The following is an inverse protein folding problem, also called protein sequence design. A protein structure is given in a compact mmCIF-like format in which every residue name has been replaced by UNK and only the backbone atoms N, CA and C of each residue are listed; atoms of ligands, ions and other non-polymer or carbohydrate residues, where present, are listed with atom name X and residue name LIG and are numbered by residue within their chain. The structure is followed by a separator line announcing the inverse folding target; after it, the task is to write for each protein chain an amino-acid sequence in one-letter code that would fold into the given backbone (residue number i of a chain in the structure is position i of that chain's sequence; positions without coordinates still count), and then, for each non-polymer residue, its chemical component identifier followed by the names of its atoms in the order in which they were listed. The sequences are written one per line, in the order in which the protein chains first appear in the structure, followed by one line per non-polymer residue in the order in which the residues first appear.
data_IF_496967765049
#
_entry.id   IF_496967765049
#
_cell.length_a   1.000
_cell.length_b   1.000
_cell.length_c   1.000
_cell.angle_alpha   90.00
_cell.angle_beta   90.00
_cell.angle_gamma   90.00
#
_symmetry.space_group_name_H-M   'P 1'
#
loop_
_entity.id
_entity.type
_entity.pdbx_description
1 polymer ?
#
# COMPACT_ATOMS: atom_id res chain seq x y z
N UNK A 1 16.48 -4.68 -5.95
CA UNK A 1 15.40 -3.33 -6.33
C UNK A 1 14.63 -3.06 -5.83
N UNK A 2 14.16 -1.99 -5.44
CA UNK A 2 12.76 -1.45 -4.59
C UNK A 2 11.53 -1.78 -5.62
N UNK A 3 10.53 -2.09 -4.49
CA UNK A 3 9.09 -1.79 -4.68
C UNK A 3 8.22 -1.36 -3.66
N UNK A 4 7.36 -0.96 -4.19
CA UNK A 4 5.81 -0.35 -3.56
C UNK A 4 4.95 -1.49 -3.49
N UNK A 5 4.11 -1.36 -2.55
CA UNK A 5 3.03 -2.24 -2.42
C UNK A 5 1.81 -1.32 -1.40
N UNK A 6 0.82 -0.76 -2.63
CA UNK A 6 -0.32 0.25 -1.76
C UNK A 6 -1.48 -0.86 -1.23
N UNK A 7 -1.28 -1.23 0.29
CA UNK A 7 -2.03 -1.87 0.71
C UNK A 7 -3.77 -1.22 1.20
N UNK A 8 -4.32 -2.35 0.73
CA UNK A 8 -6.38 -1.79 1.18
C UNK A 8 -6.81 -2.66 1.92
N UNK A 9 -7.67 -2.61 2.09
CA UNK A 9 -8.76 -3.94 2.75
C UNK A 9 -9.50 -4.71 1.38
N UNK A 10 -9.92 -3.74 0.50
CA UNK A 10 -10.67 -3.62 -0.42
C UNK A 10 -12.03 -4.04 -0.22
N UNK A 11 -12.93 -3.38 -1.27
CA UNK A 11 -14.35 -3.43 -1.22
C UNK A 11 -14.93 -4.04 -2.47
N UNK A 12 -16.27 -3.70 -1.98
CA UNK A 12 -17.39 -4.42 -3.02
C UNK A 12 -17.53 -3.55 -4.19
N UNK A 13 -17.71 -2.46 -4.29
CA UNK A 13 -17.68 -1.26 -5.25
C UNK A 13 -15.98 -1.04 -5.62
N UNK A 14 -16.09 -1.50 -7.06
CA UNK A 14 -14.70 -1.19 -7.99
C UNK A 14 -14.33 -0.12 -8.00
N UNK A 15 -15.23 0.88 -7.74
CA UNK A 15 -14.92 2.50 -7.73
C UNK A 15 -13.91 3.02 -6.46
N UNK A 16 -13.97 1.68 -5.32
CA UNK A 16 -13.15 2.33 -4.08
C UNK A 16 -11.78 1.75 -4.30
N UNK A 17 -11.21 1.50 -5.78
CA UNK A 17 -9.72 1.78 -6.00
C UNK A 17 -9.36 2.79 -6.77
N UNK A 18 -10.21 3.76 -6.80
CA UNK A 18 -9.78 4.91 -7.69
C UNK A 18 -8.70 5.83 -7.08
N UNK A 19 -9.34 6.58 -5.84
CA UNK A 19 -7.83 6.59 -5.01
C UNK A 19 -6.56 5.62 -4.86
N UNK A 20 -6.80 4.78 -4.91
CA UNK A 20 -5.38 3.72 -4.98
C UNK A 20 -4.74 4.31 -6.57
N UNK A 21 -5.21 4.10 -7.90
CA UNK A 21 -4.86 4.65 -8.79
C UNK A 21 -4.24 6.17 -9.16
N UNK A 22 -4.92 7.28 -8.57
CA UNK A 22 -4.71 8.37 -8.32
C UNK A 22 -3.22 8.32 -7.53
N UNK A 23 -2.67 7.74 -6.01
CA UNK A 23 -1.84 7.76 -5.65
C UNK A 23 -0.68 7.26 -6.40
N UNK A 24 -0.82 6.23 -7.04
CA UNK A 24 0.00 5.69 -7.69
C UNK A 24 0.33 6.45 -8.91
N UNK A 25 -0.31 7.23 -9.68
CA UNK A 25 -0.26 8.25 -11.04
C UNK A 25 0.45 9.38 -10.29
N UNK A 26 0.30 9.77 -8.88
CA UNK A 26 1.58 10.62 -8.19
C UNK A 26 2.41 10.02 -7.84
N UNK A 27 2.76 8.61 -7.62
CA UNK A 27 4.18 8.58 -7.44
C UNK A 27 4.76 8.39 -8.26
N UNK A 28 4.65 7.56 -9.27
CA UNK A 28 4.89 7.21 -10.79
C UNK A 28 5.28 8.71 -11.27
N UNK A 29 4.90 9.77 -11.89
CA UNK A 29 4.68 11.19 -11.65
C UNK A 29 5.93 12.05 -11.69
N UNK A 30 6.94 11.33 -10.34
CA UNK A 30 8.08 11.62 -9.42
C UNK A 30 8.91 11.14 -9.62
N UNK A 31 8.59 9.29 -9.35
CA UNK A 31 10.10 8.65 -10.15
C UNK A 31 8.88 7.27 -10.63
N UNK A 32 9.41 7.68 -11.30
CA UNK A 32 8.63 6.84 -13.24
C UNK A 32 9.04 5.46 -13.68
N UNK A 33 10.31 5.13 -12.59
CA UNK A 33 11.03 3.82 -12.82
C UNK A 33 10.58 3.16 -10.91
N UNK A 34 9.82 3.28 -10.28
CA UNK A 34 10.04 2.84 -8.86
C UNK A 34 8.78 1.54 -9.61
N UNK A 35 8.99 0.38 -8.75
CA UNK A 35 7.31 -0.68 -9.09
C UNK A 35 6.55 -0.19 -8.04
N UNK A 36 5.48 0.07 -8.36
CA UNK A 36 3.97 0.73 -7.44
C UNK A 36 2.86 -0.69 -8.16
N UNK A 37 2.72 -1.65 -7.34
CA UNK A 37 1.47 -2.84 -7.18
C UNK A 37 0.63 -2.17 -5.55
N UNK A 38 -1.13 -2.10 -6.64
CA UNK A 38 -1.81 -2.22 -5.18
C UNK A 38 -1.63 -3.48 -4.76
N UNK A 39 -2.44 -3.69 -3.10
CA UNK A 39 -2.47 -5.15 -3.04
C UNK A 39 -3.51 -5.40 -1.79
N UNK A 40 -4.42 -6.22 -2.24
CA UNK A 40 -6.22 -5.91 -1.36
C UNK A 40 -6.07 -7.12 -0.24
N UNK A 41 -6.50 -6.96 0.80
CA UNK A 41 -6.56 -8.06 2.00
C UNK A 41 -7.37 -8.74 1.28
N UNK A 42 -8.92 -8.14 0.90
CA UNK A 42 -10.05 -9.14 0.55
C UNK A 42 -10.71 -8.01 -0.68
N UNK A 43 -12.25 -9.27 -1.13
CA UNK A 43 -13.19 -8.57 -2.18
C UNK A 43 -12.26 -7.90 -3.39
N UNK A 44 -11.23 -7.70 -3.63
CA UNK A 44 -10.57 -6.83 -5.04
C UNK A 44 -9.64 -7.73 -5.11
N UNK A 45 -8.79 -7.38 -6.42
CA UNK A 45 -7.72 -8.18 -7.40
C UNK A 45 -7.09 -6.67 -7.83
N UNK A 46 -5.37 -7.00 -7.91
CA UNK A 46 -4.82 -8.07 -6.89
C UNK A 46 -4.96 -8.10 -5.61
N UNK A 47 -4.95 -9.38 -4.90
CA UNK A 47 -4.56 -9.76 -3.73
C UNK A 47 -3.14 -9.23 -2.83
N UNK A 48 -3.26 -8.77 -1.78
CA UNK A 48 -1.82 -8.88 -1.54
C UNK A 48 -0.42 -9.70 -1.77
N UNK A 49 -1.01 -10.87 -1.83
CA UNK A 49 0.59 -12.13 -2.18
C UNK A 49 0.64 -11.86 -3.65
N UNK A 50 -0.47 -11.55 -4.57
CA UNK A 50 -0.30 -11.36 -6.39
C UNK A 50 0.22 -10.04 -6.79
N UNK A 51 0.15 -9.39 -6.24
CA UNK A 51 0.55 -8.03 -5.87
C UNK A 51 2.24 -8.18 -5.45
N UNK A 52 2.98 -9.06 -4.87
CA UNK A 52 4.32 -9.02 -4.44
C UNK A 52 4.47 -10.17 -5.22
N UNK A 53 3.94 -11.38 -5.77
CA UNK A 53 4.34 -11.82 -6.67
C UNK A 53 4.46 -11.22 -8.01
N UNK A 54 3.47 -10.84 -8.09
CA UNK A 54 4.39 -9.44 -10.06
C UNK A 54 5.49 -8.86 -9.60
N UNK A 55 5.27 -8.07 -7.99
CA UNK A 55 6.92 -7.33 -8.13
C UNK A 55 8.45 -8.23 -8.02
N UNK A 56 8.27 -9.18 -7.37
CA UNK A 56 9.02 -10.40 -7.43
C UNK A 56 9.18 -10.58 -8.74
N UNK A 57 8.82 -10.93 -9.46
CA UNK A 57 8.81 -11.74 -11.41
C UNK A 57 9.35 -10.63 -12.38
N UNK A 58 9.39 -9.12 -11.43
CA UNK A 58 9.97 -8.24 -12.01
C UNK A 58 11.29 -8.12 -11.72
N UNK A 59 12.04 -8.24 -10.52
CA UNK A 59 13.25 -8.62 -9.80
C UNK A 59 13.54 -7.51 -8.83
N UNK A 60 12.45 -7.64 -8.14
CA UNK A 60 12.47 -6.47 -6.64
C UNK A 60 12.44 -7.27 -5.75
N UNK A 61 13.48 -7.24 -5.16
CA UNK A 61 13.68 -7.90 -3.81
C UNK A 61 13.72 -7.10 -2.59
N UNK A 62 13.30 -5.52 -2.76
CA UNK A 62 12.97 -5.06 -1.74
C UNK A 62 11.41 -4.48 -1.49
N UNK A 63 10.89 -4.70 -0.13
CA UNK A 63 9.06 -4.38 -0.92
C UNK A 63 8.88 -3.26 0.40
N UNK A 64 8.45 -2.05 0.34
CA UNK A 64 7.72 -1.41 1.08
C UNK A 64 6.19 -1.17 1.17
N UNK A 65 5.55 -2.32 1.82
CA UNK A 65 4.04 -2.41 2.04
C UNK A 65 3.26 -1.13 3.13
N UNK A 66 2.52 -0.23 2.20
CA UNK A 66 2.17 0.94 2.71
C UNK A 66 0.62 0.60 2.67
N UNK A 67 0.05 0.73 4.49
CA UNK A 67 -0.94 0.85 4.19
C UNK A 67 -1.83 1.84 4.05
N UNK A 68 -3.25 2.12 3.37
CA UNK A 68 -3.33 3.25 2.46
C UNK A 68 -4.96 3.28 4.27
N UNK A 69 -4.89 3.54 4.78
CA UNK A 69 -5.92 3.23 6.22
C UNK A 69 -5.36 4.77 6.86
N UNK A 70 -6.80 5.75 7.34
CA UNK A 70 -7.04 6.33 8.26
C UNK A 70 -6.24 5.82 9.72
N UNK A 71 -6.04 4.99 10.34
CA UNK A 71 -6.30 4.13 11.23
C UNK A 71 -6.22 3.39 11.08
N UNK A 72 -4.84 1.77 11.34
CA UNK A 72 -5.31 0.82 11.31
C UNK A 72 -5.85 0.12 12.24
N UNK A 73 -6.64 -0.71 11.46
CA UNK A 73 -7.71 -1.42 13.32
C UNK A 73 -6.47 -2.93 13.08
N UNK A 74 -7.31 -3.16 13.82
CA UNK A 74 -6.77 -4.39 15.37
C UNK A 74 -6.27 -5.72 13.94
N UNK A 75 -7.19 -5.91 13.07
CA UNK A 75 -7.24 -6.91 11.94
C UNK A 75 -5.49 -6.47 11.15
N UNK A 76 -5.71 -5.26 10.57
CA UNK A 76 -4.96 -5.11 9.91
C UNK A 76 -3.58 -5.22 10.77
N UNK A 77 -3.13 -4.87 11.90
CA UNK A 77 -1.98 -4.92 12.64
C UNK A 77 -2.06 -6.34 13.09
N UNK A 78 -2.68 -7.28 13.16
CA UNK A 78 -2.21 -9.15 13.29
C UNK A 78 -1.92 -9.35 11.80
N UNK A 79 -3.10 -9.54 11.07
CA UNK A 79 -3.02 -10.11 9.97
C UNK A 79 -2.03 -9.72 7.97
N UNK A 80 -1.16 -8.76 8.43
CA UNK A 80 -0.68 -7.92 7.29
C UNK A 80 0.71 -8.83 7.75
N UNK A 81 1.36 -8.44 9.04
CA UNK A 81 2.67 -8.99 8.62
C UNK A 81 2.65 -10.50 9.23
N UNK A 82 1.81 -11.27 9.55
CA UNK A 82 1.77 -12.56 9.22
C UNK A 82 1.44 -12.80 7.58
N UNK A 83 1.02 -12.38 6.96
CA UNK A 83 0.89 -12.15 5.51
C UNK A 83 2.72 -11.87 4.74
N UNK A 84 3.18 -11.09 5.58
CA UNK A 84 4.14 -10.86 4.77
C UNK A 84 4.69 -11.78 5.33
N UNK A 85 5.53 -12.19 6.32
CA UNK A 85 6.21 -13.39 7.05
C UNK A 85 5.65 -14.59 5.91
N UNK A 86 4.80 -15.10 5.84
CA UNK A 86 4.72 -16.01 4.77
C UNK A 86 4.82 -15.82 3.15
N UNK A 87 4.91 -15.01 2.91
CA UNK A 87 5.47 -14.33 1.69
C UNK A 87 6.91 -14.47 1.32
N UNK A 88 7.29 -14.02 2.41
CA UNK A 88 9.20 -13.95 2.66
C UNK A 88 9.24 -15.41 2.50
N UNK A 89 8.61 -16.49 3.10
CA UNK A 89 9.24 -17.86 3.16
C UNK A 89 8.85 -18.28 1.91
N UNK A 90 8.11 -17.73 1.07
CA UNK A 90 8.13 -18.13 -0.16
C UNK A 90 9.10 -17.81 -1.23
N UNK A 91 10.09 -16.36 -0.59
CA UNK A 91 10.71 -16.02 -1.33
C UNK A 91 11.89 -15.13 -0.69
N UNK A 92 12.98 -16.49 -0.67
CA UNK A 92 14.18 -16.07 0.59
C UNK A 92 15.13 -14.75 0.51
N UNK A 93 14.90 -14.34 -0.84
CA UNK A 93 15.53 -12.70 -1.10
C UNK A 93 14.68 -11.79 -1.14
N UNK A 94 13.32 -11.80 -0.91
CA UNK A 94 12.26 -11.14 -0.32
C UNK A 94 12.50 -10.19 1.34
N UNK A 95 12.81 -8.80 1.09
CA UNK A 95 12.80 -8.09 2.19
C UNK A 95 11.48 -7.35 2.20
N UNK A 96 10.42 -7.43 2.90
CA UNK A 96 9.16 -7.05 2.78
C UNK A 96 9.18 -5.87 4.53
N UNK A 97 9.30 -4.73 4.45
CA UNK A 97 9.19 -3.58 5.76
C UNK A 97 7.41 -3.36 5.53
N UNK A 98 6.84 -3.15 6.72
CA UNK A 98 5.14 -2.64 6.75
C UNK A 98 5.57 -0.81 6.93
N UNK A 99 5.51 -0.03 6.92
CA UNK A 99 5.33 1.07 7.38
C UNK A 99 3.77 1.37 7.79
N UNK A 100 3.82 2.35 8.52
CA UNK A 100 2.32 2.88 9.77
C UNK A 100 1.86 3.22 8.50
N UNK A 101 0.20 3.32 8.74
CA UNK A 101 -1.01 3.75 8.10
C UNK A 101 -0.45 5.03 7.87
N UNK A 102 -1.36 5.19 6.55
CA UNK A 102 -1.16 6.48 5.81
C UNK A 102 -1.33 7.61 7.00
N UNK A 103 -2.92 7.52 7.14
CA UNK A 103 -3.53 8.59 8.45
C UNK A 103 -2.67 8.80 9.83
N UNK A 104 -1.78 7.71 9.97
CA UNK A 104 -1.00 7.75 11.07
C UNK A 104 0.32 8.90 10.53
N UNK A 105 0.63 9.17 9.42
CA UNK A 105 1.57 10.08 9.63
C UNK A 105 1.18 11.51 9.84
N UNK A 106 2.32 12.35 10.50
CA UNK A 106 2.59 13.91 10.51
C UNK A 106 2.11 14.31 9.31
N UNK A 107 2.68 14.36 8.18
CA UNK A 107 2.52 15.20 6.64
C UNK A 107 1.01 14.86 6.76
N UNK A 108 0.76 13.26 6.19
CA UNK A 108 -0.74 13.45 5.64
C UNK A 108 -1.98 14.12 6.62
N UNK A 109 -1.79 13.94 7.94
CA UNK A 109 -2.90 14.87 9.11
C UNK A 109 -2.47 16.31 8.89
N UNK A 110 -1.28 17.07 8.41
CA UNK A 110 -1.17 18.51 8.21
C UNK A 110 -1.82 18.72 7.11
N UNK A 111 -1.57 17.79 6.02
CA UNK A 111 -1.95 18.31 4.56
C UNK A 111 -3.72 17.92 4.71
N UNK A 112 -4.15 17.31 5.09
CA UNK A 112 -5.54 16.82 5.52
C UNK A 112 -6.12 18.35 6.42
N UNK A 113 -5.67 18.51 7.21
CA UNK A 113 -5.77 19.88 8.20
C UNK A 113 -6.21 21.21 7.24
N UNK A 114 -4.89 21.63 6.61
CA UNK A 114 -4.73 21.92 5.00
C UNK A 114 -6.17 22.40 4.43
N UNK A 115 -6.43 20.87 3.97
CA UNK A 115 -7.58 21.07 2.88
C UNK A 115 -8.69 21.58 3.58
N UNK A 116 -8.89 20.90 5.09
CA UNK A 116 -9.87 21.05 5.84
C UNK A 116 -10.36 22.39 6.12
N UNK A 117 -9.56 23.17 6.24
CA UNK A 117 -9.73 24.50 6.81
C UNK A 117 -9.80 25.49 5.01
N UNK A 118 -8.99 25.51 4.28
CA UNK A 118 -9.53 25.65 2.51
C UNK A 118 -10.89 25.26 2.70
N UNK A 119 -11.66 24.52 2.79
CA UNK A 119 -12.67 24.27 2.14
C UNK A 119 -13.64 24.95 3.52
N UNK A 120 -13.61 25.09 4.66
CA UNK A 120 -14.24 26.03 5.48
C UNK A 120 -14.20 27.66 5.58
N UNK A 121 -13.37 28.19 4.50
CA UNK A 121 -13.36 29.58 4.45
C UNK A 121 -11.70 30.23 5.35
#
# INVERSE_FOLDING_TARGET
MKGIVLFGHGARNAEWVEPFHRIRAAILARVPEVPVEMGFLELMRPTFAEAVDGLVARGVTEIVVVPVFMAAGSHVKKDLPLMAAEIMERHPQLEIAIAAAVGESPQVIDAMATYILGAAG
#
